data_IF_445981520970
#
_entry.id   IF_445981520970
#
_cell.length_a   1.000
_cell.length_b   1.000
_cell.length_c   1.000
_cell.angle_alpha   90.00
_cell.angle_beta   90.00
_cell.angle_gamma   90.00
#
_symmetry.space_group_name_H-M   'P 1'
#
loop_
_entity.id
_entity.type
_entity.pdbx_description
1 polymer ?
#
# COMPACT_ATOMS: atom_id res chain seq x y z
N UNK A 1 -41.96 22.64 -29.48
CA UNK A 1 -40.34 22.30 -29.00
C UNK A 1 -40.12 21.59 -27.57
N UNK A 2 -39.25 21.67 -27.60
CA UNK A 2 -37.96 20.70 -26.58
C UNK A 2 -38.94 19.84 -25.81
N UNK A 3 -39.09 18.25 -25.84
CA UNK A 3 -39.18 17.04 -24.74
C UNK A 3 -37.79 17.52 -24.20
N UNK A 4 -37.44 17.59 -23.21
CA UNK A 4 -36.33 17.28 -22.30
C UNK A 4 -36.28 16.18 -21.70
N UNK A 5 -34.95 15.45 -22.25
CA UNK A 5 -35.17 14.16 -21.89
C UNK A 5 -34.31 14.20 -20.28
N UNK A 6 -35.23 14.18 -19.27
CA UNK A 6 -35.20 13.59 -18.43
C UNK A 6 -34.40 12.18 -18.00
N UNK A 7 -33.38 12.18 -17.91
CA UNK A 7 -32.42 10.88 -17.94
C UNK A 7 -32.69 10.47 -16.19
N UNK A 8 -33.83 9.32 -15.63
CA UNK A 8 -34.07 9.19 -15.05
C UNK A 8 -33.08 8.93 -13.85
N UNK A 9 -32.84 9.52 -12.72
CA UNK A 9 -31.60 9.07 -11.63
C UNK A 9 -31.46 7.70 -11.36
N UNK A 10 -32.12 6.29 -11.98
CA UNK A 10 -31.63 5.26 -11.54
C UNK A 10 -31.45 4.73 -12.94
N UNK A 11 -31.00 5.35 -14.21
CA UNK A 11 -30.32 4.78 -15.19
C UNK A 11 -29.08 5.48 -15.15
N UNK A 12 -28.64 6.78 -14.26
CA UNK A 12 -27.67 6.99 -14.08
C UNK A 12 -26.07 5.97 -12.99
N UNK A 13 -27.34 5.66 -12.05
CA UNK A 13 -26.99 5.06 -11.26
C UNK A 13 -26.35 3.64 -11.76
N UNK A 14 -27.22 3.09 -12.40
CA UNK A 14 -26.92 1.87 -12.94
C UNK A 14 -25.46 1.64 -14.02
N UNK A 15 -25.66 2.90 -14.91
CA UNK A 15 -24.42 3.51 -15.70
C UNK A 15 -23.04 3.64 -14.53
N UNK A 16 -23.23 3.82 -13.38
CA UNK A 16 -22.10 4.54 -12.52
C UNK A 16 -21.66 3.22 -11.74
N UNK A 17 -22.73 2.17 -11.43
CA UNK A 17 -22.04 1.09 -11.23
C UNK A 17 -21.66 0.01 -12.00
N UNK A 18 -22.21 -0.12 -13.33
CA UNK A 18 -21.26 -0.82 -14.49
C UNK A 18 -20.13 -0.11 -14.25
N UNK A 19 -19.96 1.12 -14.92
CA UNK A 19 -18.30 1.53 -14.98
C UNK A 19 -17.54 1.60 -14.02
N UNK A 20 -18.36 1.30 -12.85
CA UNK A 20 -17.16 1.44 -11.30
C UNK A 20 -16.82 -0.14 -11.21
N UNK A 21 -17.93 -1.04 -11.89
CA UNK A 21 -17.14 -2.51 -11.79
C UNK A 21 -16.59 -3.20 -12.88
N UNK A 22 -16.00 -2.38 -13.88
CA UNK A 22 -15.26 -2.55 -15.06
C UNK A 22 -14.36 -1.84 -14.62
N UNK A 23 -14.21 -0.99 -14.04
CA UNK A 23 -12.59 -0.50 -13.50
C UNK A 23 -12.13 -1.21 -12.01
N UNK A 24 -13.07 -1.88 -11.34
CA UNK A 24 -12.88 -2.81 -10.40
C UNK A 24 -11.79 -3.86 -11.18
N UNK A 25 -12.82 -4.48 -11.79
CA UNK A 25 -12.05 -5.92 -12.46
C UNK A 25 -10.62 -5.33 -13.60
N UNK A 26 -10.90 -4.45 -13.74
CA UNK A 26 -9.43 -4.20 -14.56
C UNK A 26 -8.46 -4.20 -13.16
N UNK A 27 -8.29 -3.33 -12.26
CA UNK A 27 -7.53 -2.73 -11.00
C UNK A 27 -6.83 -4.78 -11.06
N UNK A 28 -8.55 -5.49 -10.41
CA UNK A 28 -7.76 -6.64 -10.21
C UNK A 28 -6.70 -7.32 -10.96
N UNK A 29 -7.18 -7.63 -12.45
CA UNK A 29 -6.08 -8.05 -13.36
C UNK A 29 -4.59 -7.08 -12.93
N UNK A 30 -5.05 -5.54 -13.19
CA UNK A 30 -3.62 -5.40 -13.46
C UNK A 30 -2.61 -5.44 -12.18
N UNK A 31 -3.56 -5.43 -10.59
CA UNK A 31 -2.52 -5.54 -9.59
C UNK A 31 -2.24 -7.08 -9.45
N UNK A 32 -2.79 -7.89 -9.88
CA UNK A 32 -2.29 -9.69 -10.23
C UNK A 32 -0.66 -9.20 -11.28
N UNK A 33 -1.13 -8.59 -12.05
CA UNK A 33 0.30 -8.52 -12.93
C UNK A 33 1.53 -7.73 -12.18
N UNK A 34 1.32 -6.49 -11.53
CA UNK A 34 1.93 -5.71 -10.93
C UNK A 34 2.84 -6.56 -9.67
N UNK A 35 2.09 -7.87 -8.77
CA UNK A 35 2.32 -8.67 -7.85
C UNK A 35 3.10 -9.33 -8.30
N UNK A 36 3.33 -10.44 -9.67
CA UNK A 36 4.32 -10.95 -10.42
C UNK A 36 4.94 -10.47 -10.60
N UNK A 37 4.98 -9.14 -11.50
CA UNK A 37 6.33 -8.62 -11.81
C UNK A 37 7.28 -8.44 -10.57
N UNK A 38 6.49 -7.35 -9.58
CA UNK A 38 7.01 -7.05 -8.20
C UNK A 38 8.26 -8.51 -7.54
N UNK A 39 7.66 -9.53 -7.36
CA UNK A 39 7.93 -10.94 -6.86
C UNK A 39 9.57 -11.33 -7.93
N UNK A 40 9.11 -10.98 -9.26
CA UNK A 40 10.07 -11.52 -10.54
C UNK A 40 11.16 -10.46 -9.58
N UNK A 41 11.02 -9.19 -9.83
CA UNK A 41 12.33 -8.03 -9.54
C UNK A 41 12.73 -8.51 -8.32
N UNK A 42 12.29 -8.75 -7.31
CA UNK A 42 13.02 -8.53 -5.94
C UNK A 42 13.36 -10.38 -5.83
N UNK A 43 12.98 -10.77 -6.14
CA UNK A 43 13.83 -12.38 -6.41
C UNK A 43 15.21 -12.12 -7.34
N UNK A 44 15.31 -11.10 -8.51
CA UNK A 44 16.24 -10.93 -9.05
C UNK A 44 17.03 -9.90 -8.52
N UNK A 45 17.09 -9.16 -7.19
CA UNK A 45 17.62 -7.76 -6.43
C UNK A 45 17.99 -8.78 -5.85
N UNK A 46 17.48 -9.64 -5.22
CA UNK A 46 18.21 -10.44 -3.90
C UNK A 46 19.21 -12.01 -4.46
N UNK A 47 19.58 -11.63 -5.70
CA UNK A 47 20.47 -12.34 -6.59
C UNK A 47 21.73 -11.39 -6.66
N UNK A 48 21.50 -10.20 -7.23
CA UNK A 48 22.40 -8.78 -7.68
C UNK A 48 23.03 -8.31 -6.58
N UNK A 49 21.89 -7.67 -5.45
CA UNK A 49 22.96 -7.20 -4.23
C UNK A 49 23.91 -7.66 -3.53
N UNK A 50 24.07 -9.32 -3.25
CA UNK A 50 25.10 -9.94 -2.63
C UNK A 50 26.26 -9.59 -3.71
N UNK A 51 26.36 -9.63 -4.76
CA UNK A 51 27.17 -9.71 -6.22
C UNK A 51 28.13 -8.46 -6.01
N UNK A 52 26.70 -7.59 -6.14
CA UNK A 52 27.68 -6.07 -5.91
C UNK A 52 28.02 -5.61 -4.61
N UNK A 53 27.64 -6.22 -3.34
CA UNK A 53 28.30 -5.97 -1.81
C UNK A 53 30.03 -7.05 -2.36
N UNK A 54 30.13 -8.06 -2.68
CA UNK A 54 31.18 -8.71 -2.75
C UNK A 54 32.05 -8.47 -3.61
N UNK A 55 31.74 -7.82 -4.70
CA UNK A 55 32.79 -6.99 -5.23
C UNK A 55 33.00 -5.26 -5.10
N UNK A 56 32.69 -5.17 -3.73
CA UNK A 56 32.54 -3.49 -3.38
C UNK A 56 32.07 -2.61 -4.17
N UNK A 57 31.08 -2.86 -4.86
CA UNK A 57 30.86 -1.79 -6.42
C UNK A 57 28.98 -0.88 -5.74
N UNK A 58 29.31 -1.18 -4.59
CA UNK A 58 28.12 -0.15 -3.84
C UNK A 58 27.97 1.27 -4.84
N UNK A 59 28.98 2.01 -4.59
CA UNK A 59 29.47 3.14 -5.33
C UNK A 59 29.23 3.65 -6.71
N UNK A 60 29.28 2.60 -7.78
CA UNK A 60 29.09 2.14 -8.51
C UNK A 60 27.16 2.91 -9.52
N UNK A 61 27.49 3.35 -10.45
CA UNK A 61 26.41 3.23 -11.43
C UNK A 61 26.75 2.68 -12.63
N UNK A 62 25.39 1.82 -12.46
CA UNK A 62 25.36 0.65 -13.61
C UNK A 62 24.10 1.02 -14.74
N UNK A 63 25.22 1.94 -16.33
CA UNK A 63 24.12 2.22 -16.95
C UNK A 63 23.47 1.02 -17.35
N UNK A 64 22.84 0.94 -18.55
CA UNK A 64 21.60 0.39 -19.10
C UNK A 64 20.96 1.19 -20.53
N UNK A 65 21.95 1.28 -21.44
CA UNK A 65 21.79 2.14 -22.55
C UNK A 65 20.49 1.99 -23.31
N UNK A 66 20.80 0.33 -23.62
CA UNK A 66 18.67 -0.68 -24.24
C UNK A 66 17.84 0.33 -23.50
N UNK A 67 17.64 0.55 -22.22
CA UNK A 67 16.07 1.13 -21.84
C UNK A 67 16.75 2.45 -21.08
N UNK A 68 17.70 3.26 -21.72
CA UNK A 68 18.11 4.65 -20.86
C UNK A 68 18.00 4.89 -19.62
N UNK A 69 18.09 3.72 -19.11
CA UNK A 69 18.14 3.97 -17.29
C UNK A 69 19.54 3.96 -16.89
N UNK A 70 19.55 4.45 -15.62
CA UNK A 70 20.58 4.20 -14.84
C UNK A 70 20.45 3.67 -13.77
N UNK A 71 20.78 2.09 -13.23
CA UNK A 71 20.65 1.57 -11.76
C UNK A 71 21.90 1.68 -11.06
N UNK A 72 21.65 2.03 -9.58
CA UNK A 72 22.44 2.62 -8.53
C UNK A 72 22.00 1.57 -7.35
N UNK A 73 22.67 1.22 -6.00
CA UNK A 73 22.67 0.61 -5.05
C UNK A 73 22.26 1.73 -4.25
N UNK A 74 21.02 1.36 -3.25
CA UNK A 74 20.67 2.47 -2.58
C UNK A 74 20.30 1.77 -0.76
N UNK A 75 21.04 1.88 0.11
CA UNK A 75 20.67 1.78 1.25
C UNK A 75 19.26 1.87 1.59
N UNK A 76 18.24 1.19 2.18
CA UNK A 76 17.16 1.14 2.42
C UNK A 76 16.89 0.76 3.93
N UNK A 77 16.89 2.04 5.01
CA UNK A 77 16.30 1.62 5.94
C UNK A 77 14.80 1.30 6.14
N UNK A 78 14.17 0.29 6.54
CA UNK A 78 13.16 0.21 7.01
C UNK A 78 12.95 0.36 8.89
N UNK A 79 12.46 1.30 9.16
CA UNK A 79 11.91 0.70 10.53
C UNK A 79 10.64 0.30 10.85
N UNK A 80 10.33 -0.46 12.02
CA UNK A 80 9.12 -0.58 12.83
C UNK A 80 8.11 0.20 12.36
N UNK A 81 6.85 -0.21 12.40
CA UNK A 81 5.98 1.19 12.79
C UNK A 81 5.85 1.64 14.17
N UNK A 82 5.45 2.64 14.49
CA UNK A 82 5.06 2.85 15.56
C UNK A 82 3.47 2.26 16.11
N UNK A 83 3.34 0.92 15.88
CA UNK A 83 1.84 0.36 16.48
C UNK A 83 1.83 0.35 17.91
N UNK A 84 0.61 0.25 17.95
CA UNK A 84 -0.06 0.29 19.33
C UNK A 84 0.50 -0.87 20.20
N UNK A 85 1.39 -1.93 19.41
CA UNK A 85 2.02 -2.77 20.29
C UNK A 85 3.15 -2.51 20.50
N UNK A 86 3.81 -1.90 19.69
CA UNK A 86 5.50 -1.16 20.03
C UNK A 86 5.15 0.16 20.83
N UNK A 87 4.39 0.67 20.65
CA UNK A 87 3.69 2.05 21.83
C UNK A 87 3.69 1.40 23.09
N UNK A 88 3.15 0.28 23.11
CA UNK A 88 2.78 -0.43 24.40
C UNK A 88 4.06 -0.99 25.25
N UNK A 89 5.03 -1.27 24.38
CA UNK A 89 5.75 -2.14 24.29
C UNK A 89 7.16 -1.32 25.07
N UNK A 90 7.10 0.14 24.09
CA UNK A 90 8.11 1.48 24.70
C UNK A 90 7.41 2.08 26.06
N UNK A 91 6.63 1.78 26.14
CA UNK A 91 6.07 2.80 27.41
C UNK A 91 5.71 1.52 28.04
N UNK A 92 5.21 0.79 28.61
CA UNK A 92 5.57 -0.55 29.61
C UNK A 92 7.28 -0.13 30.28
N UNK A 93 8.28 0.14 28.89
CA UNK A 93 9.83 -0.22 29.49
C UNK A 93 9.99 1.67 29.80
N UNK A 94 9.70 2.57 29.74
CA UNK A 94 9.85 3.63 29.83
C UNK A 94 9.11 3.93 31.40
N UNK A 95 7.76 3.78 31.52
CA UNK A 95 7.33 3.84 32.88
C UNK A 95 7.73 2.73 34.00
N UNK A 96 8.20 1.66 33.68
CA UNK A 96 8.66 0.38 34.60
C UNK A 96 7.16 -0.06 35.10
N UNK A 97 6.06 -0.04 34.53
CA UNK A 97 4.91 -0.77 34.73
C UNK A 97 4.17 -0.97 33.43
N UNK A 98 3.48 -2.12 33.05
CA UNK A 98 2.89 -2.50 32.10
C UNK A 98 1.22 -1.25 32.69
N UNK A 99 0.85 -1.60 33.79
CA UNK A 99 -0.52 -0.66 34.05
C UNK A 99 -0.62 0.80 33.54
N UNK A 100 0.59 1.80 33.57
CA UNK A 100 0.81 3.38 33.17
C UNK A 100 0.89 3.17 31.66
N UNK A 101 1.28 2.16 31.04
CA UNK A 101 1.49 1.89 29.60
C UNK A 101 0.28 1.82 29.20
N UNK A 102 -0.63 0.81 29.35
CA UNK A 102 -2.13 0.29 29.03
C UNK A 102 -2.55 1.66 28.92
N UNK A 103 -3.05 2.33 30.33
CA UNK A 103 -3.52 3.92 30.41
C UNK A 103 -3.47 4.23 29.56
N UNK A 104 -2.32 4.63 28.93
CA UNK A 104 -1.76 6.15 27.84
C UNK A 104 -2.58 5.34 26.57
N UNK A 105 -2.10 4.06 26.18
CA UNK A 105 -2.86 3.15 25.16
C UNK A 105 -4.29 3.30 24.96
N UNK A 106 -5.04 3.05 25.68
CA UNK A 106 -6.24 3.38 25.93
C UNK A 106 -6.83 4.84 25.73
N UNK A 107 -5.86 5.61 26.73
CA UNK A 107 -5.89 7.05 26.56
C UNK A 107 -6.33 7.59 24.78
N UNK A 108 -5.34 7.24 24.03
CA UNK A 108 -4.88 7.52 22.67
C UNK A 108 -5.78 6.45 21.75
N UNK A 109 -6.52 5.73 22.04
CA UNK A 109 -7.75 5.05 21.31
C UNK A 109 -8.51 5.88 21.28
N UNK A 110 -9.38 6.32 23.04
CA UNK A 110 -10.84 6.88 22.94
C UNK A 110 -10.73 7.99 22.68
N UNK A 111 -9.36 8.83 22.25
CA UNK A 111 -9.19 10.41 21.53
C UNK A 111 -9.02 10.54 20.49
N UNK A 112 -8.80 9.03 19.62
CA UNK A 112 -8.40 9.01 18.45
C UNK A 112 -9.89 9.54 17.58
N UNK A 113 -9.86 10.50 16.56
CA UNK A 113 -10.91 11.02 15.51
C UNK A 113 -11.24 9.52 14.86
N UNK A 114 -12.88 9.09 14.91
CA UNK A 114 -13.18 8.23 13.89
C UNK A 114 -14.18 8.54 13.26
N UNK A 115 -13.62 8.74 11.71
CA UNK A 115 -14.62 8.83 10.87
C UNK A 115 -15.16 7.83 9.84
N UNK A 116 -16.39 7.76 9.51
CA UNK A 116 -16.83 6.72 8.69
C UNK A 116 -17.59 7.26 7.70
N UNK A 117 -17.03 6.71 6.25
CA UNK A 117 -16.98 6.44 5.00
C UNK A 117 -17.48 5.24 4.45
N UNK A 118 -18.67 5.29 3.68
CA UNK A 118 -19.23 4.42 2.61
C UNK A 118 -18.37 4.21 1.61
N UNK A 119 -18.05 2.75 1.40
CA UNK A 119 -17.28 2.10 0.04
C UNK A 119 -18.26 1.43 -0.52
N UNK A 120 -17.80 0.97 -1.67
CA UNK A 120 -18.34 0.10 -3.10
C UNK A 120 -17.45 -0.51 -2.68
N UNK A 121 -17.74 -2.32 -2.44
CA UNK A 121 -17.01 -3.68 -2.50
C UNK A 121 -17.62 -4.46 -3.51
N UNK A 122 -16.63 -4.99 -4.07
CA UNK A 122 -17.16 -6.29 -5.10
C UNK A 122 -17.36 -7.34 -4.88
N UNK A 123 -18.48 -8.38 -4.51
CA UNK A 123 -18.72 -9.34 -4.21
C UNK A 123 -18.96 -10.39 -5.43
N UNK A 124 -17.38 -11.02 -5.73
CA UNK A 124 -17.82 -12.24 -7.05
C UNK A 124 -18.16 -13.49 -6.34
N UNK A 125 -19.30 -13.52 -7.00
CA UNK A 125 -20.51 -14.89 -6.67
C UNK A 125 -19.32 -16.33 -7.82
N UNK A 126 -18.87 -16.90 -6.60
CA UNK A 126 -18.08 -17.93 -7.25
C UNK A 126 -18.85 -19.14 -7.60
#
# INVERSE_FOLDING_TARGET
>A
MASGNYIQPMDTLQKNLLQWTKLDLELKELNKKCSDIRKKKDILQSRICPIIHSENLEDNIFSIPALQTNVLLKEQKSSESLSYKFLEEKLNDYFDTPEKGGLLIQYLKDNRKAETSFILKSNHLI
#
